data_IF_358248188032
#
_entry.id   IF_358248188032
#
_cell.length_a   1.000
_cell.length_b   1.000
_cell.length_c   1.000
_cell.angle_alpha   90.00
_cell.angle_beta   90.00
_cell.angle_gamma   90.00
#
_symmetry.space_group_name_H-M   'P 1'
#
loop_
_entity.id
_entity.type
_entity.pdbx_description
1 polymer ?
#
# COMPACT_ATOMS: atom_id res chain seq x y z
N UNK A 1 15.76 -9.93 -4.68
CA UNK A 1 14.76 -8.52 -4.87
C UNK A 1 15.13 -8.35 -2.95
N UNK A 2 16.18 -7.56 -2.75
CA UNK A 2 15.96 -7.01 -1.49
C UNK A 2 14.84 -5.98 -0.56
N UNK A 3 14.49 -6.20 0.05
CA UNK A 3 13.13 -5.35 0.77
C UNK A 3 13.66 -3.52 0.88
N UNK A 4 12.58 -3.19 0.71
CA UNK A 4 12.72 -1.20 0.15
C UNK A 4 12.14 -0.58 1.56
N UNK A 5 12.98 0.03 1.67
CA UNK A 5 13.03 1.10 3.14
C UNK A 5 11.68 2.17 2.48
N UNK A 6 10.72 1.80 2.15
CA UNK A 6 10.15 2.76 1.75
C UNK A 6 8.90 3.54 2.32
N UNK A 7 8.51 3.03 3.32
CA UNK A 7 7.44 3.08 4.16
C UNK A 7 8.08 3.38 5.74
N UNK A 8 7.83 3.91 6.84
CA UNK A 8 7.83 3.37 7.64
C UNK A 8 7.05 2.97 8.71
N UNK A 9 7.27 2.47 9.78
CA UNK A 9 5.80 1.81 10.36
C UNK A 9 6.23 2.11 12.02
N UNK A 10 4.66 2.50 12.51
CA UNK A 10 4.42 2.95 13.69
C UNK A 10 5.13 2.35 14.85
N UNK A 11 5.26 2.49 15.59
CA UNK A 11 5.14 1.33 17.20
C UNK A 11 4.15 1.14 17.38
N UNK A 12 2.69 1.09 17.55
CA UNK A 12 1.36 0.72 16.98
C UNK A 12 1.06 -0.41 16.29
N UNK A 13 1.94 0.12 14.54
CA UNK A 13 1.53 -0.95 13.82
C UNK A 13 3.08 -2.40 13.96
N UNK A 14 4.53 -1.84 14.75
CA UNK A 14 5.13 -2.48 14.72
C UNK A 14 4.33 -3.76 16.19
N UNK A 15 3.55 -3.39 17.17
CA UNK A 15 3.46 -4.11 18.00
C UNK A 15 2.31 -4.79 18.00
N UNK A 16 1.34 -4.15 17.04
CA UNK A 16 -0.01 -5.03 17.10
C UNK A 16 -0.03 -5.97 15.55
N UNK A 17 0.70 -5.37 14.80
CA UNK A 17 -0.14 -6.56 13.22
C UNK A 17 1.05 -7.70 13.07
N UNK A 18 1.66 -8.14 13.54
CA UNK A 18 2.81 -9.27 13.77
C UNK A 18 1.35 -10.07 14.23
N UNK A 19 0.53 -9.81 15.29
CA UNK A 19 -0.56 -10.92 16.29
C UNK A 19 -1.35 -11.06 15.08
N UNK A 20 -2.00 -9.91 14.05
CA UNK A 20 -3.01 -10.22 13.26
C UNK A 20 -2.27 -10.47 11.91
N UNK A 21 -1.49 -10.76 11.55
CA UNK A 21 -0.68 -11.81 9.96
C UNK A 21 -1.34 -12.80 9.96
N UNK A 22 -1.17 -13.65 10.76
CA UNK A 22 -1.31 -14.89 11.06
C UNK A 22 -1.03 -15.63 10.05
N UNK A 23 0.01 -15.53 9.32
CA UNK A 23 1.47 -16.05 7.89
C UNK A 23 0.40 -15.88 6.68
N UNK A 24 -0.14 -14.06 6.70
CA UNK A 24 -0.76 -13.82 5.28
C UNK A 24 -0.23 -12.71 5.25
N UNK A 25 0.34 -12.30 3.98
CA UNK A 25 1.14 -11.32 3.30
C UNK A 25 0.00 -9.73 3.61
N UNK A 26 0.53 -8.56 3.95
CA UNK A 26 0.11 -7.20 4.12
C UNK A 26 0.09 -7.13 2.55
N UNK A 27 -0.96 -6.33 2.12
CA UNK A 27 -0.55 -5.67 0.30
C UNK A 27 -0.79 -3.75 0.65
N UNK A 28 0.10 -2.97 0.71
CA UNK A 28 -0.06 -1.70 0.07
C UNK A 28 -0.42 -1.75 -1.52
N UNK A 29 -1.17 -1.37 -1.86
CA UNK A 29 -2.01 -1.30 -2.81
C UNK A 29 -3.08 0.23 -3.15
N UNK A 30 -3.85 0.84 -4.15
CA UNK A 30 -4.91 1.51 -4.30
C UNK A 30 -6.11 1.58 -4.40
N UNK A 31 -6.76 1.78 -4.66
CA UNK A 31 -8.14 1.22 -5.38
C UNK A 31 -8.14 1.59 -6.76
N UNK A 32 -8.15 0.84 -7.98
CA UNK A 32 -8.20 1.55 -9.12
C UNK A 32 -9.55 0.82 -9.94
N UNK A 33 -10.21 1.28 -10.58
CA UNK A 33 -11.63 0.56 -11.42
C UNK A 33 -11.82 1.34 -12.79
N UNK A 34 -12.05 0.57 -13.84
CA UNK A 34 -12.18 0.83 -15.46
C UNK A 34 -14.24 0.47 -15.60
N UNK A 35 -14.71 1.42 -15.73
CA UNK A 35 -16.25 1.11 -15.90
C UNK A 35 -16.42 1.51 -17.64
N UNK A 36 -17.16 0.92 -18.15
CA UNK A 36 -17.76 1.11 -19.81
C UNK A 36 -16.78 1.46 -20.65
N UNK A 37 -15.29 1.43 -20.43
CA UNK A 37 -14.46 1.52 -21.50
C UNK A 37 -14.02 3.37 -21.55
N UNK A 38 -13.90 3.54 -20.23
CA UNK A 38 -13.94 5.11 -20.43
C UNK A 38 -12.42 5.04 -19.26
N UNK A 39 -11.75 6.24 -18.83
CA UNK A 39 -10.58 6.54 -18.08
C UNK A 39 -10.78 5.41 -16.79
N UNK A 40 -9.66 5.25 -16.35
CA UNK A 40 -9.39 4.67 -15.13
C UNK A 40 -9.74 5.36 -13.68
N UNK A 41 -11.07 5.27 -12.84
CA UNK A 41 -10.71 5.65 -11.46
C UNK A 41 -9.88 5.23 -10.61
N UNK A 42 -9.25 6.35 -10.04
CA UNK A 42 -8.13 5.93 -8.74
C UNK A 42 -8.78 6.53 -7.37
N UNK A 43 -8.98 5.39 -6.53
CA UNK A 43 -9.38 6.19 -5.29
C UNK A 43 -8.17 5.91 -3.96
N UNK A 44 -8.26 5.53 -3.04
CA UNK A 44 -7.65 5.70 -1.54
C UNK A 44 -6.48 4.77 -2.13
N UNK A 45 -5.06 5.34 -1.43
CA UNK A 45 -4.13 4.32 -0.90
C UNK A 45 -5.21 3.44 0.13
N UNK A 46 -4.47 1.88 0.14
CA UNK A 46 -5.32 0.75 1.16
C UNK A 46 -5.24 -0.17 1.48
N UNK A 47 -4.53 -0.58 2.52
CA UNK A 47 -4.35 -2.20 3.33
C UNK A 47 -4.63 -3.17 3.35
N UNK A 48 -4.21 -4.13 2.47
CA UNK A 48 -5.26 -5.62 2.54
C UNK A 48 -4.75 -6.80 3.02
N UNK A 49 -4.94 -7.35 3.57
CA UNK A 49 -4.85 -9.12 3.89
C UNK A 49 -4.81 -9.99 2.84
N UNK A 50 -3.83 -10.54 2.22
CA UNK A 50 -3.91 -11.94 1.16
C UNK A 50 -4.31 -12.96 1.95
N UNK A 51 -4.75 -14.03 0.77
CA UNK A 51 -5.03 -15.36 1.53
C UNK A 51 -3.86 -16.52 1.82
N UNK A 52 -2.72 -16.70 2.59
CA UNK A 52 -2.14 -17.46 3.29
C UNK A 52 -1.35 -18.79 1.37
N UNK A 53 -0.65 -18.22 1.42
CA UNK A 53 -0.21 -18.94 -0.55
C UNK A 53 -0.76 -18.28 -1.66
N UNK A 54 -1.59 -17.35 -1.66
CA UNK A 54 -1.94 -16.74 -2.79
C UNK A 54 -0.49 -16.09 -3.51
N UNK A 55 -0.41 -16.30 -4.82
CA UNK A 55 0.74 -15.42 -5.71
C UNK A 55 0.22 -14.08 -5.65
N UNK A 56 1.33 -13.71 -5.65
CA UNK A 56 1.52 -12.09 -5.73
C UNK A 56 1.87 -11.96 -7.65
N UNK A 57 1.59 -11.04 -8.05
CA UNK A 57 1.53 -10.27 -9.42
C UNK A 57 2.88 -9.92 -9.36
N UNK A 58 3.56 -9.49 -10.20
CA UNK A 58 5.21 -9.04 -10.49
C UNK A 58 5.15 -8.05 -10.17
N UNK A 59 4.10 -6.78 -10.02
CA UNK A 59 3.84 -5.37 -9.26
C UNK A 59 3.93 -5.25 -8.37
N UNK A 60 3.39 -6.50 -7.38
CA UNK A 60 4.59 -6.41 -6.35
C UNK A 60 5.13 -6.33 -5.51
N UNK A 61 6.43 -5.54 -5.33
CA UNK A 61 7.22 -5.67 -4.24
C UNK A 61 7.58 -5.37 -3.00
N UNK A 62 8.35 -6.38 -2.56
CA UNK A 62 8.59 -6.48 -1.01
C UNK A 62 8.79 -5.17 -0.37
N UNK A 63 8.36 -4.74 0.63
CA UNK A 63 8.62 -3.95 1.26
C UNK A 63 9.57 -4.49 2.61
N UNK A 64 10.26 -3.58 3.16
CA UNK A 64 10.93 -3.86 4.37
C UNK A 64 9.76 -3.70 5.65
N UNK A 65 9.89 -4.73 6.16
CA UNK A 65 8.81 -4.99 7.32
C UNK A 65 9.53 -5.29 8.60
N UNK A 66 8.68 -5.12 9.64
CA UNK A 66 8.73 -5.38 11.11
C UNK A 66 9.08 -7.40 11.19
N UNK A 67 9.47 -8.05 12.28
CA UNK A 67 9.68 -9.35 11.96
C UNK A 67 8.26 -9.63 12.66
N UNK A 68 7.43 -10.79 12.04
CA UNK A 68 6.38 -11.61 11.92
C UNK A 68 5.28 -10.99 10.81
N UNK A 69 5.85 -9.91 9.52
CA UNK A 69 4.92 -9.10 9.14
C UNK A 69 5.86 -9.47 7.46
N UNK A 70 5.26 -10.25 6.63
CA UNK A 70 5.83 -10.00 5.10
C UNK A 70 4.72 -8.89 4.88
N UNK A 71 5.15 -7.90 4.11
CA UNK A 71 4.44 -6.96 3.55
C UNK A 71 5.10 -7.11 2.04
N UNK A 72 4.56 -6.05 1.12
CA UNK A 72 4.74 -5.72 -0.37
C UNK A 72 3.49 -4.62 -0.65
N UNK A 73 4.03 -4.04 -1.90
CA UNK A 73 3.71 -2.45 -2.36
C UNK A 73 3.89 -2.70 -3.68
N UNK A 74 2.18 -2.01 -4.37
CA UNK A 74 2.29 -1.68 -5.64
C UNK A 74 3.67 -1.02 -6.47
N UNK A 75 4.19 -1.49 -7.22
CA UNK A 75 5.35 -0.70 -7.76
C UNK A 75 5.05 0.73 -8.05
N UNK A 76 3.87 0.84 -8.56
CA UNK A 76 3.89 2.57 -9.39
C UNK A 76 3.49 3.14 -7.58
N UNK A 77 3.48 2.83 -6.83
CA UNK A 77 3.56 4.26 -5.50
C UNK A 77 4.53 3.99 -4.64
N UNK A 78 5.95 2.80 -5.06
CA UNK A 78 7.16 3.17 -4.25
C UNK A 78 7.48 5.06 -4.66
N UNK A 79 7.30 5.56 -5.67
CA UNK A 79 8.09 6.64 -6.14
C UNK A 79 7.20 7.36 -4.73
N UNK A 80 5.65 7.80 -4.77
CA UNK A 80 4.71 8.70 -4.07
C UNK A 80 5.17 8.02 -2.20
N UNK A 81 5.20 6.71 -2.04
CA UNK A 81 4.96 6.74 -0.63
C UNK A 81 6.50 6.82 0.01
N UNK A 82 8.10 7.19 -0.96
CA UNK A 82 8.93 7.72 -0.82
C UNK A 82 9.22 9.16 -0.26
N UNK A 83 8.27 9.93 -1.45
CA UNK A 83 8.48 11.56 -1.75
C UNK A 83 7.42 11.89 -0.41
N UNK A 84 6.72 11.47 -0.21
CA UNK A 84 5.48 11.87 0.80
C UNK A 84 5.50 11.35 2.04
N UNK A 85 6.14 10.84 2.11
CA UNK A 85 7.13 10.12 3.81
C UNK A 85 5.70 9.07 4.18
N UNK A 86 5.52 8.17 3.50
CA UNK A 86 4.60 7.19 3.83
C UNK A 86 5.14 6.43 5.39
N UNK A 87 3.85 6.60 6.10
CA UNK A 87 3.66 5.74 7.18
C UNK A 87 2.31 4.65 7.38
N UNK A 88 3.20 3.36 7.90
CA UNK A 88 2.17 2.31 8.28
C UNK A 88 1.54 2.76 9.92
N UNK A 89 0.35 2.92 9.70
CA UNK A 89 -0.10 2.50 11.48
C UNK A 89 -1.23 1.97 11.75
N UNK A 90 -1.39 1.94 12.83
CA UNK A 90 -2.92 1.58 13.41
C UNK A 90 -4.12 2.67 13.74
N UNK A 91 -4.84 3.02 13.12
CA UNK A 91 -5.74 3.75 13.35
C UNK A 91 -7.85 3.15 13.98
N UNK A 92 -8.75 3.87 14.82
CA UNK A 92 -9.54 3.41 14.99
C UNK A 92 -9.67 2.76 16.87
N UNK A 93 -10.77 2.52 17.16
CA UNK A 93 -10.75 1.86 18.66
C UNK A 93 -11.29 0.52 18.88
N UNK A 94 -10.47 0.34 20.08
CA UNK A 94 -10.47 -0.88 20.30
C UNK A 94 -10.15 -2.04 19.45
N UNK A 95 -11.69 -2.61 19.25
CA UNK A 95 -11.46 -4.20 18.14
C UNK A 95 -11.68 -3.76 16.53
N UNK A 96 -11.76 -2.73 16.75
CA UNK A 96 -12.32 -1.70 15.51
C UNK A 96 -10.55 -1.53 14.97
N UNK A 97 -9.52 -1.19 15.73
CA UNK A 97 -8.11 -0.96 15.31
C UNK A 97 -8.13 -2.06 13.90
N UNK A 98 -7.74 -0.58 12.94
CA UNK A 98 -6.96 -1.49 11.65
C UNK A 98 -5.74 -0.86 11.07
N UNK A 99 -4.76 -1.60 10.17
CA UNK A 99 -3.59 -0.60 9.96
C UNK A 99 -4.12 0.22 8.64
N UNK A 100 -3.70 1.30 8.56
CA UNK A 100 -4.18 2.40 7.85
C UNK A 100 -2.74 3.17 7.26
N UNK A 101 -2.45 3.15 6.19
CA UNK A 101 -1.33 4.38 5.53
C UNK A 101 -1.37 5.69 5.45
N UNK A 102 -0.41 6.53 6.33
CA UNK A 102 -0.80 7.82 6.42
C UNK A 102 0.65 8.16 5.32
N UNK A 103 0.52 9.42 4.95
CA UNK A 103 1.47 10.63 4.00
C UNK A 103 2.03 11.68 5.10
N UNK A 104 2.78 12.03 5.10
CA UNK A 104 3.24 13.32 5.26
C UNK A 104 2.64 14.27 4.84
N UNK A 105 3.02 14.00 3.33
CA UNK A 105 2.48 15.14 2.61
C UNK A 105 1.23 14.37 1.57
N UNK A 106 0.11 14.84 1.76
CA UNK A 106 -1.01 14.38 1.13
C UNK A 106 -1.07 14.81 0.07
N UNK A 107 -0.50 15.82 -0.40
CA UNK A 107 -0.85 16.68 -1.99
C UNK A 107 -0.08 16.05 -3.26
N UNK A 108 0.99 15.17 -2.66
CA UNK A 108 1.88 14.16 -3.72
C UNK A 108 0.81 13.24 -4.07
N UNK A 109 -0.31 12.71 -3.46
CA UNK A 109 -1.52 11.61 -3.79
C UNK A 109 -2.34 11.81 -4.80
N UNK A 110 -2.51 13.43 -4.97
CA UNK A 110 -3.45 14.13 -5.72
C UNK A 110 -3.09 14.73 -7.02
N UNK A 111 -1.34 14.58 -7.15
CA UNK A 111 -0.69 14.58 -8.13
C UNK A 111 -0.53 13.48 -8.84
N UNK A 112 -0.34 12.27 -8.42
CA UNK A 112 -0.45 10.83 -8.83
C UNK A 112 -1.59 10.82 -9.54
N UNK A 113 -2.77 10.81 -8.49
CA UNK A 113 -4.17 10.75 -9.50
C UNK A 113 -4.15 11.61 -10.91
N UNK A 114 -3.87 12.51 -10.77
CA UNK A 114 -3.97 13.32 -11.98
C UNK A 114 -2.66 12.69 -12.82
N UNK A 115 -1.62 12.27 -12.54
CA UNK A 115 -0.58 12.20 -13.66
C UNK A 115 -1.31 10.14 -14.64
N UNK A 116 -1.92 9.51 -13.34
CA UNK A 116 -2.35 8.63 -14.15
C UNK A 116 -3.72 8.87 -14.61
N UNK A 117 -4.32 9.69 -14.90
CA UNK A 117 -5.59 9.96 -15.80
C UNK A 117 -4.93 10.50 -17.33
N UNK A 118 -3.66 10.84 -17.09
CA UNK A 118 -3.20 11.45 -18.27
C UNK A 118 -1.91 10.24 -18.95
N UNK A 119 -2.09 9.07 -18.69
CA UNK A 119 -0.88 8.38 -18.88
C UNK A 119 -1.72 7.05 -19.74
N UNK A 120 -1.03 6.82 -21.05
CA UNK A 120 -2.01 6.00 -21.73
C UNK A 120 -1.84 4.63 -21.18
N UNK A 121 -2.94 3.66 -21.34
CA UNK A 121 -2.75 2.65 -20.51
C UNK A 121 -2.28 1.43 -21.08
N UNK A 122 -1.87 1.90 -22.38
CA UNK A 122 -1.29 0.94 -23.57
C UNK A 122 0.45 1.30 -23.14
N UNK A 123 0.95 2.69 -22.49
CA UNK A 123 2.41 2.24 -22.57
C UNK A 123 3.09 1.49 -21.49
N UNK A 124 3.18 0.31 -21.59
CA UNK A 124 4.32 -0.78 -21.26
C UNK A 124 5.44 -0.83 -22.49
#
# INVERSE_FOLDING_TARGET
MDPLPIVSWSEEARRELPAKAHGRPLILDYFSTRCCGSNVSIGDLHLRWTAPGEPLAEEYWRLEAPTGIEAYVQRDLIRILKAAGGQITMRGWARFRRPTVELADGAMWFDFIGACRTRNPFGH
#
